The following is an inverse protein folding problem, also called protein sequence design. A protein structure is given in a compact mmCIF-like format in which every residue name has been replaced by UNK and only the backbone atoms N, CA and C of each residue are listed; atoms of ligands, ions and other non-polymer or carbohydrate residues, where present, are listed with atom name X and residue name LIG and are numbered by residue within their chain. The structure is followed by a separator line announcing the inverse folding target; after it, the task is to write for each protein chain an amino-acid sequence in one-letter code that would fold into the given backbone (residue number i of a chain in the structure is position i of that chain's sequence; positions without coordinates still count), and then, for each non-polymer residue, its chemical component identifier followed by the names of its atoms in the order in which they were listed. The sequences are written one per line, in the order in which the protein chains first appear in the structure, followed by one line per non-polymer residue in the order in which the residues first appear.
data_IF_752626973524
#
_entry.id   IF_752626973524
#
_cell.length_a   1.000
_cell.length_b   1.000
_cell.length_c   1.000
_cell.angle_alpha   90.00
_cell.angle_beta   90.00
_cell.angle_gamma   90.00
#
_symmetry.space_group_name_H-M   'P 1'
#
loop_
_entity.id
_entity.type
_entity.pdbx_description
1 polymer ?
#
# COMPACT_ATOMS: atom_id res chain seq x y z
N UNK A 1 -32.30 8.05 -3.84
CA UNK A 1 -31.84 8.08 -2.82
C UNK A 1 -30.18 7.10 -3.28
N UNK A 2 -29.39 8.00 -2.68
CA UNK A 2 -28.01 7.72 -2.95
C UNK A 2 -27.71 7.44 -1.42
N UNK A 3 -27.65 5.95 -0.49
CA UNK A 3 -27.32 5.64 0.86
C UNK A 3 -25.31 6.18 0.85
N UNK A 4 -24.95 7.28 1.68
CA UNK A 4 -23.43 7.16 1.81
C UNK A 4 -22.95 6.71 2.88
N UNK A 5 -22.33 5.95 2.77
CA UNK A 5 -21.69 4.71 3.82
C UNK A 5 -20.40 4.48 3.70
N UNK A 6 -19.64 4.70 5.17
CA UNK A 6 -18.23 4.60 5.03
C UNK A 6 -17.55 3.56 4.37
N UNK A 7 -16.63 4.19 3.41
CA UNK A 7 -16.05 2.90 2.39
C UNK A 7 -15.02 2.04 3.53
N UNK A 8 -15.42 1.02 3.77
CA UNK A 8 -14.49 0.12 3.83
C UNK A 8 -14.05 -0.84 2.30
N UNK A 9 -12.77 -1.52 2.77
CA UNK A 9 -12.33 -2.42 1.77
C UNK A 9 -12.81 -3.59 0.97
N UNK A 10 -14.14 -4.04 1.76
CA UNK A 10 -15.48 -4.49 1.27
C UNK A 10 -16.54 -3.87 0.84
N UNK A 11 -16.56 -2.68 1.35
CA UNK A 11 -17.28 -2.19 0.22
C UNK A 11 -16.91 -1.62 -1.53
N UNK A 12 -15.25 -1.75 -1.64
CA UNK A 12 -14.89 -1.99 -2.71
C UNK A 12 -14.90 -3.38 -3.44
N UNK A 13 -15.55 -4.15 -3.09
CA UNK A 13 -16.16 -5.56 -3.66
C UNK A 13 -17.45 -5.21 -4.16
N UNK A 14 -18.22 -4.51 -3.60
CA UNK A 14 -19.25 -3.64 -3.82
C UNK A 14 -19.59 -2.91 -5.53
N UNK A 15 -18.34 -2.23 -5.49
CA UNK A 15 -18.05 -1.24 -6.14
C UNK A 15 -18.37 -1.72 -7.75
N UNK A 16 -18.65 -2.87 -7.97
CA UNK A 16 -18.91 -3.73 -9.43
C UNK A 16 -20.16 -2.73 -9.68
N UNK A 17 -21.21 -1.96 -9.15
CA UNK A 17 -22.27 -1.22 -9.70
C UNK A 17 -21.71 0.08 -10.47
N UNK A 18 -20.61 0.80 -9.46
CA UNK A 18 -19.94 1.98 -10.45
C UNK A 18 -18.41 1.75 -11.18
N UNK A 19 -18.26 0.68 -11.86
CA UNK A 19 -17.31 0.80 -12.77
C UNK A 19 -17.61 0.97 -13.90
N UNK A 20 -17.01 2.39 -14.24
CA UNK A 20 -16.75 3.06 -15.70
C UNK A 20 -16.21 2.15 -17.03
N UNK A 21 -16.47 2.46 -18.01
CA UNK A 21 -15.73 2.08 -19.22
C UNK A 21 -15.44 3.21 -19.37
N UNK A 22 -13.90 3.45 -20.21
CA UNK A 22 -13.39 4.28 -20.68
C UNK A 22 -14.01 5.24 -21.83
N UNK A 23 -15.00 4.50 -22.31
CA UNK A 23 -15.74 5.20 -23.44
C UNK A 23 -16.56 6.41 -22.36
N UNK A 24 -17.40 5.54 -20.77
CA UNK A 24 -18.01 6.53 -20.31
C UNK A 24 -17.27 7.55 -20.07
N UNK A 25 -16.23 7.48 -19.55
CA UNK A 25 -15.34 8.83 -19.27
C UNK A 25 -15.14 9.78 -20.50
N UNK A 26 -14.86 9.07 -21.69
CA UNK A 26 -14.04 9.97 -23.06
C UNK A 26 -15.85 10.38 -23.71
N UNK A 27 -16.52 9.38 -23.79
CA UNK A 27 -17.71 9.83 -24.94
C UNK A 27 -18.94 10.62 -23.97
N UNK A 28 -18.95 11.07 -22.69
CA UNK A 28 -20.05 11.70 -21.96
C UNK A 28 -19.53 12.68 -21.30
N UNK A 29 -20.61 13.28 -20.67
CA UNK A 29 -20.39 14.39 -19.34
C UNK A 29 -19.57 13.55 -17.95
N UNK A 30 -19.50 12.28 -18.07
CA UNK A 30 -19.28 11.69 -16.49
C UNK A 30 -18.76 11.84 -15.79
N UNK A 31 -17.34 12.55 -16.61
CA UNK A 31 -15.47 13.15 -15.75
C UNK A 31 -16.40 14.38 -15.26
N UNK A 32 -17.32 15.45 -16.30
CA UNK A 32 -17.28 16.59 -15.48
C UNK A 32 -18.82 15.95 -14.28
N UNK A 33 -19.34 15.51 -14.58
CA UNK A 33 -20.19 15.30 -13.10
C UNK A 33 -20.00 14.90 -11.99
N UNK A 34 -18.48 13.93 -11.97
CA UNK A 34 -17.74 13.17 -10.95
C UNK A 34 -17.11 14.87 -10.25
N UNK A 35 -16.28 15.20 -11.10
CA UNK A 35 -15.72 16.87 -11.11
C UNK A 35 -16.85 17.73 -9.87
N UNK A 36 -17.54 17.83 -10.28
CA UNK A 36 -18.82 18.69 -9.82
C UNK A 36 -20.06 18.05 -8.62
N UNK A 37 -19.93 16.61 -8.50
CA UNK A 37 -19.96 16.07 -7.33
C UNK A 37 -18.93 16.25 -6.27
N UNK A 38 -17.62 15.95 -6.07
CA UNK A 38 -16.48 16.30 -5.46
C UNK A 38 -16.39 17.92 -4.92
N UNK A 39 -16.25 19.03 -6.14
CA UNK A 39 -16.36 20.22 -5.86
C UNK A 39 -17.97 20.74 -4.62
N UNK A 40 -19.10 19.49 -5.01
CA UNK A 40 -19.96 19.95 -4.03
C UNK A 40 -20.39 19.74 -2.80
N UNK A 41 -19.54 18.72 -2.48
CA UNK A 41 -19.51 18.02 -1.29
C UNK A 41 -17.96 18.19 -0.39
N UNK A 42 -17.88 18.96 0.36
CA UNK A 42 -16.31 18.65 1.43
C UNK A 42 -16.23 17.66 2.31
N UNK A 43 -14.80 16.68 2.29
CA UNK A 43 -14.27 16.13 1.51
C UNK A 43 -15.54 15.11 1.02
N UNK A 44 -15.05 14.44 -0.06
CA UNK A 44 -15.78 13.78 -0.59
C UNK A 44 -15.60 12.13 -0.46
N UNK A 45 -16.06 11.00 0.40
CA UNK A 45 -15.30 9.47 0.63
C UNK A 45 -16.05 9.07 -1.09
N UNK A 46 -16.75 9.23 -1.54
CA UNK A 46 -16.93 8.55 -3.39
C UNK A 46 -15.96 8.62 -3.84
N UNK A 47 -15.91 7.27 -4.16
CA UNK A 47 -15.10 6.83 -5.52
C UNK A 47 -15.35 6.22 -6.88
N UNK A 48 -14.99 6.39 -7.67
CA UNK A 48 -15.34 5.93 -9.47
C UNK A 48 -13.97 4.99 -9.96
N UNK A 49 -14.45 3.78 -10.01
CA UNK A 49 -13.56 3.05 -10.82
C UNK A 49 -14.27 2.55 -12.50
N UNK A 50 -12.70 3.17 -13.01
CA UNK A 50 -12.65 2.89 -14.33
C UNK A 50 -12.08 1.37 -14.48
N UNK A 51 -12.49 1.12 -15.41
CA UNK A 51 -12.06 -0.01 -16.19
C UNK A 51 -12.08 -0.54 -17.68
N UNK A 52 -11.00 -0.53 -18.49
CA UNK A 52 -10.86 -1.00 -19.42
C UNK A 52 -11.58 -2.03 -19.90
N UNK A 53 -12.31 -1.91 -21.19
CA UNK A 53 -13.20 -2.75 -21.57
C UNK A 53 -12.53 -4.10 -22.29
N UNK A 54 -11.32 -3.73 -22.37
CA UNK A 54 -10.80 -4.57 -23.29
C UNK A 54 -9.83 -5.52 -22.61
N UNK A 55 -9.33 -4.62 -20.90
CA UNK A 55 -8.16 -5.29 -20.72
C UNK A 55 -8.78 -5.06 -19.48
N UNK A 56 -9.44 -6.28 -18.51
CA UNK A 56 -10.72 -5.84 -17.32
C UNK A 56 -9.70 -5.79 -15.85
N UNK A 57 -8.04 -6.28 -16.22
CA UNK A 57 -7.18 -6.21 -15.13
C UNK A 57 -6.87 -4.73 -15.08
N UNK A 58 -6.34 -4.10 -16.64
CA UNK A 58 -6.19 -2.71 -16.31
C UNK A 58 -7.51 -1.60 -15.73
N UNK A 59 -7.20 -1.74 -14.09
CA UNK A 59 -8.33 -0.80 -13.39
C UNK A 59 -7.49 0.40 -12.53
N UNK A 60 -8.31 1.30 -12.63
CA UNK A 60 -7.69 3.11 -12.20
C UNK A 60 -9.16 3.44 -11.24
N UNK A 61 -8.64 3.86 -10.05
CA UNK A 61 -9.95 4.80 -9.54
C UNK A 61 -9.54 6.33 -9.47
N UNK A 62 -11.37 6.92 -9.18
CA UNK A 62 -11.18 8.37 -9.51
C UNK A 62 -11.80 9.00 -8.44
N UNK A 63 -10.98 8.99 -7.53
CA UNK A 63 -11.17 10.13 -5.87
C UNK A 63 -10.58 11.10 -6.11
N UNK A 64 -11.52 11.95 -5.04
CA UNK A 64 -11.39 13.21 -4.70
C UNK A 64 -9.86 13.93 -3.85
N UNK A 65 -9.63 14.99 -4.52
CA UNK A 65 -8.16 14.98 -4.30
C UNK A 65 -7.36 15.41 -2.77
N UNK A 66 -8.66 16.35 -2.16
CA UNK A 66 -8.09 16.06 -0.56
C UNK A 66 -8.72 15.16 0.08
N UNK A 67 -9.61 13.88 -0.15
CA UNK A 67 -9.48 12.44 0.43
C UNK A 67 -8.51 11.68 0.36
N UNK A 68 -8.00 11.91 -1.06
CA UNK A 68 -6.52 11.25 -1.36
C UNK A 68 -5.33 11.92 -0.67
N UNK A 69 -5.08 12.82 -0.42
CA UNK A 69 -3.82 13.23 0.39
C UNK A 69 -4.30 13.74 1.73
N UNK A 70 -5.60 12.75 2.06
CA UNK A 70 -6.02 12.09 3.50
C UNK A 70 -5.18 11.31 4.01
N UNK A 71 -5.98 10.50 2.63
CA UNK A 71 -5.51 8.99 3.01
C UNK A 71 -4.18 8.53 2.75
N UNK A 72 -3.17 9.45 2.22
CA UNK A 72 -1.52 9.74 2.06
C UNK A 72 -1.26 10.00 3.33
N UNK A 73 -1.64 11.10 4.07
CA UNK A 73 -1.24 11.57 5.54
C UNK A 73 -1.32 10.11 5.99
N UNK A 74 -2.24 9.59 6.28
CA UNK A 74 -2.25 8.44 7.15
C UNK A 74 -1.44 7.16 7.07
N UNK A 75 -1.36 6.84 5.63
CA UNK A 75 -0.15 5.92 4.83
C UNK A 75 1.08 6.67 5.57
N UNK A 76 1.71 7.89 5.40
CA UNK A 76 2.93 7.67 5.63
C UNK A 76 2.99 8.28 7.47
N UNK A 77 2.23 8.26 7.86
CA UNK A 77 2.28 8.29 9.98
C UNK A 77 2.67 6.98 10.10
N UNK A 78 1.74 6.05 9.37
CA UNK A 78 1.49 4.40 9.55
C UNK A 78 3.35 4.39 9.30
N UNK A 79 3.75 4.33 8.02
CA UNK A 79 4.94 4.18 7.71
C UNK A 79 6.15 4.86 8.78
N UNK A 80 6.05 5.99 9.18
CA UNK A 80 6.99 6.51 10.17
C UNK A 80 6.73 5.87 11.37
N UNK A 81 5.85 5.18 11.95
CA UNK A 81 5.19 4.53 13.36
C UNK A 81 5.82 3.35 13.61
N UNK A 82 5.83 2.56 12.01
CA UNK A 82 6.84 1.52 12.15
C UNK A 82 8.20 1.32 12.17
N UNK A 83 8.78 2.40 11.21
CA UNK A 83 10.29 2.99 11.51
C UNK A 83 10.67 3.43 12.95
N UNK A 84 9.80 4.03 13.39
CA UNK A 84 10.14 4.33 14.56
C UNK A 84 10.06 3.27 15.78
N UNK A 85 9.12 2.32 15.92
CA UNK A 85 8.96 1.08 16.41
C UNK A 85 10.54 0.02 16.17
N UNK A 86 10.81 -0.06 14.71
CA UNK A 86 11.93 -1.19 14.67
C UNK A 86 12.99 -0.32 15.18
N UNK A 87 13.18 1.04 14.68
CA UNK A 87 14.40 1.97 15.41
C UNK A 87 14.86 0.92 16.90
N UNK A 88 13.25 1.43 17.70
CA UNK A 88 13.42 1.26 19.47
C UNK A 88 13.97 -0.52 19.51
N UNK A 89 13.52 -1.10 18.33
CA UNK A 89 13.43 -2.66 18.62
C UNK A 89 15.00 -2.92 18.05
N UNK A 90 15.58 -2.14 17.82
CA UNK A 90 17.29 -2.30 16.98
C UNK A 90 18.34 -2.04 18.45
N UNK A 91 17.90 -0.54 18.91
CA UNK A 91 18.22 -0.13 19.98
C UNK A 91 17.89 -1.14 21.24
N UNK A 92 16.93 -1.50 21.43
CA UNK A 92 17.24 -2.39 22.56
C UNK A 92 17.63 -3.31 22.26
N UNK A 93 17.68 -3.95 21.34
CA UNK A 93 18.59 -5.37 21.06
C UNK A 93 19.76 -4.99 21.20
N UNK A 94 20.94 -4.08 20.25
CA UNK A 94 22.03 -3.81 20.87
C UNK A 94 22.83 -4.01 21.78
N UNK A 95 22.20 -3.49 23.38
CA UNK A 95 23.07 -4.20 24.42
C UNK A 95 22.20 -5.59 24.59
N UNK A 96 21.19 -6.39 24.60
CA UNK A 96 21.02 -7.44 24.43
C UNK A 96 22.07 -8.75 24.29
N UNK A 97 22.49 -9.58 25.09
CA UNK A 97 22.88 -10.76 24.46
C UNK A 97 22.15 -11.73 23.80
N UNK A 98 22.92 -12.42 22.34
CA UNK A 98 22.00 -13.16 22.01
C UNK A 98 21.49 -14.39 22.83
N UNK A 99 20.03 -14.69 22.42
CA UNK A 99 19.75 -16.07 22.92
C UNK A 99 19.90 -17.12 22.73
N UNK A 100 20.49 -17.24 21.29
CA UNK A 100 21.16 -18.52 20.74
C UNK A 100 22.90 -18.41 20.36
N UNK A 101 23.63 -18.79 20.83
CA UNK A 101 24.66 -18.69 20.10
C UNK A 101 25.02 -18.93 18.85
N UNK A 102 25.68 -18.10 18.25
CA UNK A 102 25.81 -18.09 16.80
C UNK A 102 26.46 -19.58 16.23
N UNK A 103 27.36 -19.74 17.28
CA UNK A 103 28.02 -21.16 17.17
C UNK A 103 27.03 -22.08 17.11
N UNK A 104 26.13 -22.44 18.07
CA UNK A 104 24.92 -23.74 17.35
C UNK A 104 23.89 -23.36 16.17
N UNK A 105 23.72 -22.13 16.01
CA UNK A 105 22.78 -21.74 14.46
C UNK A 105 23.39 -22.29 13.69
N UNK A 106 25.17 -22.31 13.39
CA UNK A 106 25.80 -22.51 12.16
C UNK A 106 25.64 -23.77 12.56
N UNK A 107 26.07 -24.98 13.71
CA UNK A 107 25.86 -26.23 13.77
C UNK A 107 24.94 -26.47 13.30
N UNK A 108 23.51 -26.20 14.05
CA UNK A 108 22.34 -26.47 13.00
C UNK A 108 21.49 -26.35 12.00
N UNK A 109 22.05 -25.79 11.58
CA UNK A 109 21.76 -25.12 9.80
C UNK A 109 22.78 -25.31 9.28
N UNK A 110 23.60 -26.30 9.18
CA UNK A 110 24.49 -26.65 8.54
C UNK A 110 25.24 -25.51 7.39
N UNK A 111 25.53 -24.69 8.23
CA UNK A 111 25.96 -23.68 7.28
C UNK A 111 27.53 -23.22 7.08
N UNK A 112 27.82 -23.67 5.73
CA UNK A 112 29.17 -23.08 5.09
C UNK A 112 29.70 -21.97 5.05
N UNK A 113 30.42 -22.05 6.98
CA UNK A 113 31.05 -20.64 7.00
C UNK A 113 32.23 -20.38 6.30
N UNK A 114 33.14 -21.27 5.68
CA UNK A 114 33.78 -21.06 4.67
C UNK A 114 33.75 -20.44 3.12
N UNK A 115 32.49 -20.57 3.02
CA UNK A 115 31.84 -19.84 1.87
C UNK A 115 31.46 -18.48 2.11
N UNK A 116 30.91 -18.62 3.31
CA UNK A 116 30.46 -17.01 3.89
C UNK A 116 31.44 -15.55 4.49
N UNK A 117 32.90 -16.06 4.61
CA UNK A 117 33.79 -15.75 4.87
C UNK A 117 34.56 -15.52 3.22
N UNK A 118 34.47 -16.18 2.42
CA UNK A 118 34.97 -15.67 1.02
C UNK A 118 33.80 -14.68 0.61
N UNK A 119 32.98 -14.65 0.85
CA UNK A 119 31.19 -13.60 0.27
C UNK A 119 31.81 -12.28 0.95
N UNK A 120 31.97 -12.32 2.43
CA UNK A 120 32.57 -11.07 2.82
C UNK A 120 34.11 -10.34 2.46
N UNK A 121 34.79 -11.60 2.51
CA UNK A 121 36.03 -10.90 1.86
C UNK A 121 35.88 -10.54 0.18
N UNK A 122 35.58 -10.76 -0.51
CA UNK A 122 35.25 -10.61 -2.07
C UNK A 122 34.68 -9.01 -1.80
N UNK A 123 33.66 -9.23 -0.83
CA UNK A 123 32.23 -8.07 -1.05
C UNK A 123 31.37 -8.33 -2.00
N UNK A 124 31.33 -9.18 -2.77
CA UNK A 124 30.03 -9.69 -3.67
C UNK A 124 29.08 -10.33 -2.84
N UNK A 125 28.52 -9.39 -2.75
CA UNK A 125 26.59 -9.45 -2.39
C UNK A 125 25.51 -9.06 -3.21
N UNK A 126 25.94 -10.11 -4.56
CA UNK A 126 25.12 -10.12 -5.70
C UNK A 126 23.94 -11.08 -5.19
#
# INVERSE_FOLDING_TARGET
MIQSGTVTSEMLAFIKNQVLTVTDITRSTKLTEILDLYAAKLPSEDVFVVQNSRNKDAQAVIADLEYFQELLMYKEAVEQSIDEVMHQLVLERKDKPAEIDLAHVIADQDLDMERIMKLVDNGDFE
#
